data_IF_447765697918
#
_entry.id   IF_447765697918
#
_cell.length_a   1.000
_cell.length_b   1.000
_cell.length_c   1.000
_cell.angle_alpha   90.00
_cell.angle_beta   90.00
_cell.angle_gamma   90.00
#
_symmetry.space_group_name_H-M   'P 1'
#
loop_
_entity.id
_entity.type
_entity.pdbx_description
1 polymer ?
#
# COMPACT_ATOMS: atom_id res chain seq x y z
N UNK A 1 66.57 11.79 65.53
CA UNK A 1 65.55 10.88 65.66
C UNK A 1 64.11 11.81 64.91
N UNK A 2 63.66 10.66 63.89
CA UNK A 2 63.60 9.29 63.20
C UNK A 2 63.40 9.49 62.27
N UNK A 3 63.91 8.01 61.81
CA UNK A 3 63.51 6.84 60.47
C UNK A 3 62.76 7.63 59.65
N UNK A 4 63.24 6.72 58.46
CA UNK A 4 62.74 5.61 57.54
C UNK A 4 61.39 5.46 56.68
N UNK A 5 61.23 5.49 55.54
CA UNK A 5 61.77 4.47 54.32
C UNK A 5 60.69 4.51 53.31
N UNK A 6 61.45 3.88 51.74
CA UNK A 6 60.76 3.81 50.95
C UNK A 6 59.90 4.85 49.82
N UNK A 7 60.03 4.64 48.33
CA UNK A 7 60.15 3.64 47.75
C UNK A 7 58.69 3.82 46.54
N UNK A 8 59.29 3.21 45.11
CA UNK A 8 58.16 2.89 44.32
C UNK A 8 57.36 4.38 43.67
N UNK A 9 58.04 4.31 42.24
CA UNK A 9 58.43 3.34 40.85
C UNK A 9 57.20 2.98 40.14
N UNK A 10 56.57 4.32 39.74
CA UNK A 10 55.11 4.91 39.27
C UNK A 10 55.25 3.95 37.52
N UNK A 11 55.31 2.42 37.90
CA UNK A 11 55.25 1.68 35.83
C UNK A 11 54.26 2.72 35.27
N UNK A 12 55.07 2.67 34.15
CA UNK A 12 54.03 2.68 33.00
C UNK A 12 53.42 1.14 32.67
N UNK A 13 52.16 1.00 32.97
CA UNK A 13 51.10 -0.17 32.28
C UNK A 13 50.91 -0.14 30.94
N UNK A 14 51.43 -0.88 30.16
CA UNK A 14 51.18 -0.93 29.06
C UNK A 14 50.33 -1.98 28.75
N UNK A 15 49.19 -1.61 28.66
CA UNK A 15 47.61 -2.47 28.72
C UNK A 15 47.95 -3.52 27.20
N UNK A 16 48.71 -4.59 27.85
CA UNK A 16 48.35 -5.68 26.55
C UNK A 16 47.49 -5.97 26.67
N UNK A 17 46.27 -5.57 25.72
CA UNK A 17 45.03 -6.19 25.07
C UNK A 17 45.18 -7.84 24.48
N UNK A 18 45.64 -8.64 26.11
CA UNK A 18 45.60 -9.61 25.38
C UNK A 18 43.89 -10.23 25.41
N UNK A 19 43.17 -10.07 24.18
CA UNK A 19 41.80 -10.08 23.67
C UNK A 19 41.46 -11.56 23.49
N UNK A 20 41.09 -12.20 24.53
CA UNK A 20 40.74 -13.72 24.03
C UNK A 20 38.93 -13.87 23.49
N UNK A 21 38.74 -12.68 23.21
CA UNK A 21 37.25 -12.46 22.63
C UNK A 21 37.45 -11.60 21.23
N UNK A 22 36.61 -12.27 19.79
CA UNK A 22 36.69 -10.95 19.16
C UNK A 22 35.64 -9.90 19.51
N UNK A 23 35.48 -9.10 18.28
CA UNK A 23 34.79 -8.06 18.90
C UNK A 23 33.29 -8.07 18.91
N UNK A 24 33.07 -9.55 18.32
CA UNK A 24 31.26 -9.73 18.67
C UNK A 24 31.57 -10.58 20.12
N UNK A 25 32.09 -10.30 20.84
CA UNK A 25 32.36 -11.14 21.85
C UNK A 25 32.20 -12.54 22.59
N UNK A 26 32.41 -13.17 21.07
CA UNK A 26 32.51 -14.61 21.52
C UNK A 26 34.31 -15.07 21.82
N UNK A 27 34.37 -16.27 22.39
CA UNK A 27 35.51 -16.83 22.63
C UNK A 27 36.45 -17.16 21.21
N UNK A 28 37.78 -16.68 20.86
CA UNK A 28 38.39 -16.83 19.72
C UNK A 28 38.75 -18.68 20.23
N UNK A 29 38.67 -19.39 18.73
CA UNK A 29 39.00 -20.36 18.19
C UNK A 29 40.75 -20.31 17.77
N UNK A 30 41.05 -21.80 18.37
CA UNK A 30 42.40 -21.50 17.51
C UNK A 30 42.40 -21.26 16.21
N UNK A 31 41.75 -21.76 14.96
CA UNK A 31 41.89 -21.29 13.98
C UNK A 31 41.55 -19.84 13.33
N UNK A 32 41.37 -18.83 14.46
CA UNK A 32 40.66 -17.51 13.64
C UNK A 32 41.81 -16.54 13.47
N UNK A 33 42.54 -16.66 12.24
CA UNK A 33 43.87 -15.92 11.88
C UNK A 33 43.10 -14.62 11.39
N UNK A 34 42.00 -14.70 10.98
CA UNK A 34 41.65 -13.36 10.30
C UNK A 34 39.82 -13.51 10.38
N UNK A 35 39.09 -12.58 10.86
CA UNK A 35 37.62 -12.11 11.12
C UNK A 35 37.18 -13.63 11.18
N UNK A 36 36.35 -14.43 12.07
CA UNK A 36 35.47 -15.64 11.82
C UNK A 36 34.36 -15.35 10.77
N UNK A 37 34.10 -16.19 9.99
CA UNK A 37 33.19 -15.98 8.88
C UNK A 37 31.68 -15.32 9.53
N UNK A 38 31.33 -15.59 10.74
CA UNK A 38 30.08 -15.13 11.07
C UNK A 38 29.85 -13.45 11.37
N UNK A 39 31.49 -13.54 11.60
CA UNK A 39 31.62 -11.85 11.90
C UNK A 39 32.44 -11.14 11.44
N UNK A 40 32.64 -11.51 9.60
CA UNK A 40 32.19 -11.24 8.49
C UNK A 40 31.23 -10.94 7.68
N UNK A 41 30.13 -11.80 8.01
CA UNK A 41 29.08 -11.92 7.34
C UNK A 41 28.30 -11.04 7.94
N UNK A 42 28.28 -11.24 9.59
CA UNK A 42 27.67 -9.64 10.48
C UNK A 42 27.82 -8.58 10.09
N UNK A 43 29.18 -7.72 9.94
CA UNK A 43 29.81 -6.62 9.40
C UNK A 43 29.54 -6.19 7.87
N UNK A 44 28.69 -7.41 6.88
CA UNK A 44 28.06 -7.11 5.93
C UNK A 44 27.04 -7.42 5.80
N UNK A 45 26.43 -6.70 6.31
CA UNK A 45 24.59 -6.07 6.33
C UNK A 45 24.56 -5.10 5.08
N UNK A 46 24.35 -5.40 4.32
CA UNK A 46 23.86 -4.37 3.14
C UNK A 46 22.31 -3.83 3.66
N UNK A 47 22.44 -2.63 3.60
CA UNK A 47 20.97 -2.01 3.84
C UNK A 47 20.52 -2.05 2.72
N UNK A 48 19.01 -2.73 3.37
CA UNK A 48 18.09 -3.04 2.21
C UNK A 48 16.86 -1.79 1.54
N UNK A 49 16.88 -1.55 0.20
CA UNK A 49 16.42 -0.49 -0.12
C UNK A 49 14.74 -0.48 0.85
N UNK A 50 13.99 0.63 1.27
CA UNK A 50 12.86 0.51 1.32
C UNK A 50 11.80 0.50 0.23
N UNK A 51 10.66 0.26 0.44
CA UNK A 51 10.04 -0.03 -0.49
C UNK A 51 8.95 0.80 -0.94
N UNK A 52 8.58 0.84 -2.30
CA UNK A 52 8.75 1.84 -2.72
C UNK A 52 7.19 1.93 -2.94
N UNK A 53 5.93 1.55 -2.64
CA UNK A 53 5.01 1.90 -2.20
C UNK A 53 4.46 2.82 -1.30
N UNK A 54 5.91 3.13 -0.30
CA UNK A 54 5.95 4.19 0.36
C UNK A 54 5.30 3.42 1.83
N UNK A 55 5.50 2.26 2.23
CA UNK A 55 4.82 1.42 3.58
C UNK A 55 6.33 1.79 4.44
N UNK A 56 7.51 1.70 3.94
CA UNK A 56 8.49 2.18 5.30
C UNK A 56 9.14 0.79 5.49
N UNK A 57 8.92 -0.10 4.86
CA UNK A 57 9.14 -1.76 4.93
C UNK A 57 10.38 -1.95 4.10
N UNK A 58 11.62 -2.62 4.69
CA UNK A 58 12.84 -3.17 3.85
C UNK A 58 12.32 -4.19 2.80
N UNK A 59 12.73 -3.88 1.45
CA UNK A 59 12.56 -4.82 0.32
C UNK A 59 13.16 -6.27 0.56
N UNK A 60 12.32 -7.57 0.21
CA UNK A 60 12.97 -8.63 0.11
C UNK A 60 14.88 -9.07 0.45
N UNK A 61 14.98 -8.70 -1.18
CA UNK A 61 16.12 -8.71 -1.80
C UNK A 61 16.71 -7.10 -2.12
N UNK A 62 18.09 -6.86 -1.97
CA UNK A 62 18.70 -6.37 -3.34
C UNK A 62 18.22 -6.21 -4.61
N UNK A 63 17.19 -5.18 -5.05
CA UNK A 63 17.01 -4.87 -6.64
C UNK A 63 15.48 -5.46 -6.72
N UNK A 64 14.95 -5.87 -5.90
CA UNK A 64 13.78 -5.42 -5.28
C UNK A 64 12.90 -4.05 -5.68
N UNK A 65 11.82 -3.65 -5.84
CA UNK A 65 10.98 -2.78 -5.99
C UNK A 65 10.04 -2.71 -4.65
N UNK A 66 9.52 -3.83 -4.11
CA UNK A 66 8.29 -3.59 -3.29
C UNK A 66 8.78 -5.10 -2.31
N UNK A 67 8.08 -4.64 -1.01
CA UNK A 67 8.16 -5.81 0.08
C UNK A 67 7.11 -6.83 -0.15
N UNK A 68 6.25 -6.75 -0.87
CA UNK A 68 5.01 -7.64 -1.39
C UNK A 68 4.41 -7.22 -2.76
N UNK A 69 3.50 -8.43 -2.96
CA UNK A 69 2.68 -8.46 -3.80
C UNK A 69 1.41 -6.94 -3.85
N UNK A 70 0.97 -7.12 -2.23
CA UNK A 70 0.28 -6.38 -1.83
C UNK A 70 1.03 -4.79 -2.19
N UNK A 71 1.62 -4.64 -1.71
CA UNK A 71 2.64 -2.92 -1.86
C UNK A 71 2.60 -2.55 -3.28
N UNK A 72 2.82 -3.41 -4.65
CA UNK A 72 3.15 -3.52 -5.32
C UNK A 72 1.43 -3.03 -6.26
N UNK A 73 0.94 -3.97 -5.81
CA UNK A 73 -0.90 -3.46 -6.33
C UNK A 73 -1.77 -2.10 -5.71
N UNK A 74 -0.73 -1.59 -4.00
CA UNK A 74 -1.19 -0.61 -3.73
C UNK A 74 -0.15 0.79 -4.62
N UNK A 75 0.65 0.33 -5.01
CA UNK A 75 1.24 1.46 -5.79
C UNK A 75 0.85 1.95 -7.22
N UNK A 76 0.54 0.52 -7.75
CA UNK A 76 -0.11 0.65 -9.31
C UNK A 76 -1.79 1.64 -8.99
N UNK A 77 -2.06 0.82 -7.93
CA UNK A 77 -3.62 1.95 -8.12
C UNK A 77 -3.15 3.03 -7.37
N UNK A 78 -2.50 3.28 -6.24
CA UNK A 78 -2.60 4.86 -6.38
C UNK A 78 -2.02 5.70 -7.94
N UNK A 79 -0.78 4.74 -8.38
CA UNK A 79 -0.62 5.71 -9.51
C UNK A 79 -1.87 5.78 -10.51
N UNK A 80 -2.63 4.71 -10.89
CA UNK A 80 -3.72 4.89 -11.47
C UNK A 80 -4.95 5.76 -10.76
N UNK A 81 -5.10 6.48 -9.73
CA UNK A 81 -6.05 6.53 -8.91
C UNK A 81 -5.86 8.26 -10.08
N UNK A 82 -4.19 8.73 -9.79
CA UNK A 82 -4.06 9.65 -10.01
C UNK A 82 -4.08 10.05 -11.64
N UNK A 83 -3.72 8.95 -12.76
CA UNK A 83 -3.97 9.17 -13.97
C UNK A 83 -5.39 9.20 -14.14
N UNK A 84 -5.91 8.25 -13.38
CA UNK A 84 -7.59 8.78 -13.50
C UNK A 84 -7.91 10.50 -12.94
N UNK A 85 -7.86 10.55 -12.14
CA UNK A 85 -8.36 12.27 -11.60
C UNK A 85 -7.73 13.38 -12.28
N UNK A 86 -6.93 13.13 -13.31
CA UNK A 86 -6.43 14.13 -14.51
C UNK A 86 -6.79 13.78 -15.73
N UNK A 87 -7.95 12.95 -15.73
CA UNK A 87 -8.52 12.39 -16.51
C UNK A 87 -7.48 12.03 -18.07
N UNK A 88 -6.55 11.44 -17.32
CA UNK A 88 -5.78 10.20 -18.32
C UNK A 88 -6.29 9.32 -18.63
N UNK A 89 -6.97 8.50 -17.67
CA UNK A 89 -7.66 6.76 -18.01
C UNK A 89 -9.33 7.10 -17.36
N UNK A 90 -10.06 6.51 -18.97
CA UNK A 90 -11.38 7.23 -18.56
C UNK A 90 -12.36 6.49 -17.78
N UNK A 91 -11.72 5.59 -16.82
CA UNK A 91 -12.46 4.45 -16.01
C UNK A 91 -13.36 3.42 -16.30
N UNK A 92 -13.67 3.13 -17.82
CA UNK A 92 -13.97 1.89 -18.54
C UNK A 92 -13.11 0.52 -18.04
N UNK A 93 -13.84 -0.27 -17.93
CA UNK A 93 -13.30 -1.57 -17.76
C UNK A 93 -14.01 -2.59 -18.96
N UNK A 94 -13.18 -2.87 -19.97
CA UNK A 94 -13.71 -3.39 -21.34
C UNK A 94 -14.15 -2.55 -22.44
N UNK A 95 -15.82 -2.18 -22.57
CA UNK A 95 -15.79 -1.37 -23.20
C UNK A 95 -17.16 -1.06 -22.76
N UNK A 96 -17.67 -1.27 -21.64
CA UNK A 96 -18.81 -0.47 -20.90
C UNK A 96 -19.26 -0.45 -19.44
N UNK A 97 -18.13 -1.10 -18.69
CA UNK A 97 -18.18 -1.48 -17.04
C UNK A 97 -17.78 -0.57 -16.52
N UNK A 98 -17.92 -0.01 -15.51
CA UNK A 98 -16.86 1.03 -14.40
C UNK A 98 -15.57 0.11 -13.93
N UNK A 99 -14.59 0.86 -14.15
CA UNK A 99 -13.56 0.12 -13.30
C UNK A 99 -13.74 -0.13 -12.24
N UNK A 100 -13.14 -1.47 -11.58
CA UNK A 100 -12.97 -1.67 -9.60
C UNK A 100 -12.24 -0.71 -8.92
N UNK A 101 -11.69 0.23 -9.80
CA UNK A 101 -10.55 0.73 -9.08
C UNK A 101 -11.32 2.18 -8.99
N UNK A 102 -12.56 2.76 -9.30
CA UNK A 102 -13.36 3.71 -9.38
C UNK A 102 -14.16 3.44 -8.12
N UNK A 103 -14.86 2.33 -7.89
CA UNK A 103 -15.75 1.82 -6.61
C UNK A 103 -14.91 1.70 -5.54
N UNK A 104 -13.54 1.17 -5.35
CA UNK A 104 -12.60 1.43 -4.17
C UNK A 104 -12.11 2.47 -3.84
N UNK A 105 -11.77 3.59 -4.93
CA UNK A 105 -11.12 5.02 -4.20
C UNK A 105 -13.03 5.74 -3.50
N UNK A 106 -13.73 5.30 -4.74
CA UNK A 106 -15.37 5.73 -3.78
C UNK A 106 -15.56 5.37 -2.26
N UNK A 107 -15.21 4.24 -2.24
CA UNK A 107 -15.24 3.49 -0.55
C UNK A 107 -14.82 4.46 0.01
N UNK A 108 -13.24 3.98 -0.71
CA UNK A 108 -12.37 4.15 0.70
C UNK A 108 -13.06 6.08 0.99
N UNK A 109 -12.70 7.38 0.43
CA UNK A 109 -12.99 8.35 0.46
C UNK A 109 -14.46 9.10 0.91
N UNK A 110 -15.43 8.47 0.78
CA UNK A 110 -16.69 8.80 0.92
C UNK A 110 -17.50 7.90 1.61
N UNK A 111 -16.85 6.47 2.39
CA UNK A 111 -17.32 5.17 3.21
C UNK A 111 -18.33 4.68 2.14
N UNK A 112 -18.47 3.03 2.52
CA UNK A 112 -19.30 2.67 2.26
C UNK A 112 -20.84 2.70 2.65
N UNK A 113 -21.19 3.56 1.97
CA UNK A 113 -22.56 3.95 2.48
C UNK A 113 -23.33 4.63 1.25
N UNK A 114 -24.96 4.36 1.36
CA UNK A 114 -25.73 5.06 0.38
C UNK A 114 -25.23 6.38 0.77
N UNK A 115 -24.69 7.36 -0.64
CA UNK A 115 -24.85 9.16 0.20
C UNK A 115 -26.23 9.73 0.23
N UNK A 116 -27.80 8.86 -0.68
CA UNK A 116 -29.11 9.48 -0.05
C UNK A 116 -29.20 9.18 1.04
N UNK A 117 -29.40 8.19 1.64
CA UNK A 117 -30.14 7.47 2.67
C UNK A 117 -29.36 7.15 3.79
N UNK A 118 -28.06 7.19 3.89
CA UNK A 118 -27.18 6.47 4.62
C UNK A 118 -26.96 5.11 5.04
N UNK A 119 -27.78 4.50 4.22
CA UNK A 119 -27.51 3.12 4.54
C UNK A 119 -26.82 2.30 4.08
N UNK A 120 -26.77 0.82 5.08
CA UNK A 120 -24.64 0.81 5.06
C UNK A 120 -25.49 -1.02 5.52
N UNK A 121 -26.07 -1.14 5.42
CA UNK A 121 -26.39 -3.29 6.02
C UNK A 121 -25.68 -3.70 5.22
N UNK A 122 -24.70 -4.71 6.04
CA UNK A 122 -24.05 -5.63 5.57
C UNK A 122 -24.80 -6.76 5.10
N UNK A 123 -24.49 -7.52 3.28
CA UNK A 123 -25.36 -8.66 3.32
C UNK A 123 -25.08 -10.19 4.18
N UNK A 124 -25.48 -10.66 4.82
CA UNK A 124 -24.98 -11.79 5.39
C UNK A 124 -24.16 -12.75 4.45
N UNK A 125 -24.67 -13.03 3.16
CA UNK A 125 -23.82 -13.74 2.07
C UNK A 125 -22.69 -13.67 1.51
N UNK A 126 -22.85 -12.16 1.32
CA UNK A 126 -21.62 -11.81 0.50
C UNK A 126 -20.49 -11.53 1.07
N UNK A 127 -20.85 -10.87 2.45
CA UNK A 127 -20.16 -10.10 3.86
C UNK A 127 -19.75 -8.33 2.92
N UNK A 128 -20.35 -8.02 1.99
CA UNK A 128 -20.48 -6.64 1.68
C UNK A 128 -21.82 -6.00 1.75
N UNK A 129 -21.04 -5.00 1.76
CA UNK A 129 -22.75 -3.78 1.98
C UNK A 129 -22.44 -3.34 -0.18
N UNK A 130 -24.31 -3.71 -0.27
CA UNK A 130 -24.33 -3.98 -2.19
C UNK A 130 -24.81 -2.58 -2.03
N UNK A 131 -23.88 -1.75 -2.25
CA UNK A 131 -24.01 -0.53 -2.68
C UNK A 131 -23.68 -0.09 -4.25
N UNK A 132 -24.44 0.39 -5.11
CA UNK A 132 -23.88 0.72 -6.72
C UNK A 132 -23.60 2.05 -6.96
N UNK A 133 -22.71 2.31 -7.75
CA UNK A 133 -21.90 3.18 -8.63
C UNK A 133 -22.91 4.03 -9.62
N UNK A 134 -23.50 5.08 -9.08
CA UNK A 134 -24.88 5.97 -10.26
C UNK A 134 -23.89 6.83 -11.02
N UNK A 135 -24.14 6.81 -12.69
CA UNK A 135 -23.94 8.36 -13.13
C UNK A 135 -24.92 9.51 -12.49
N UNK A 136 -24.48 10.41 -12.42
CA UNK A 136 -25.37 11.79 -12.23
C UNK A 136 -26.31 11.71 -13.31
N UNK A 137 -25.45 11.95 -14.64
CA UNK A 137 -26.24 12.50 -16.02
C UNK A 137 -26.42 11.20 -16.63
N UNK A 138 -26.08 9.89 -15.96
CA UNK A 138 -26.73 8.66 -16.93
C UNK A 138 -25.63 8.01 -17.57
N UNK A 139 -24.28 8.77 -18.13
CA UNK A 139 -23.56 8.41 -18.80
C UNK A 139 -22.63 7.39 -18.31
N UNK A 140 -22.71 6.28 -18.69
CA UNK A 140 -21.80 5.26 -18.55
C UNK A 140 -20.49 5.47 -19.09
N UNK A 141 -19.70 6.51 -19.84
CA UNK A 141 -18.33 6.12 -19.52
C UNK A 141 -18.05 7.89 -19.13
N UNK A 142 -18.69 8.57 -18.40
CA UNK A 142 -18.65 9.73 -17.64
C UNK A 142 -18.16 9.27 -15.99
N UNK A 143 -16.90 8.61 -16.33
CA UNK A 143 -16.76 7.96 -15.25
C UNK A 143 -15.61 9.09 -14.37
N UNK A 144 -16.13 10.66 -14.20
CA UNK A 144 -15.48 11.33 -13.13
C UNK A 144 -16.18 11.47 -12.10
N UNK A 145 -15.03 11.50 -10.91
CA UNK A 145 -15.30 11.51 -9.34
C UNK A 145 -16.88 12.47 -9.37
N UNK A 146 -16.97 13.83 -9.88
CA UNK A 146 -17.96 14.22 -9.69
C UNK A 146 -19.27 14.09 -9.80
N UNK A 147 -19.12 13.15 -10.99
CA UNK A 147 -20.07 12.62 -11.78
C UNK A 147 -20.81 11.22 -11.06
N UNK A 148 -20.02 10.50 -10.25
CA UNK A 148 -20.39 9.50 -9.59
C UNK A 148 -20.99 9.41 -8.65
N UNK A 149 -21.91 8.58 -7.65
CA UNK A 149 -22.45 8.69 -6.38
C UNK A 149 -22.53 6.99 -6.47
N UNK A 150 -22.29 6.92 -4.80
CA UNK A 150 -22.54 5.63 -4.26
C UNK A 150 -24.17 5.67 -3.53
N UNK A 151 -24.81 4.78 -4.15
CA UNK A 151 -26.47 4.61 -3.78
C UNK A 151 -26.71 3.12 -3.16
N UNK A 152 -27.58 2.56 -2.42
CA UNK A 152 -28.02 1.87 -2.20
C UNK A 152 -29.10 1.09 -3.65
N UNK A 153 -29.77 -0.10 -3.66
CA UNK A 153 -30.06 -0.48 -4.66
C UNK A 153 -32.18 0.37 -4.35
N UNK A 154 -32.47 0.64 -3.47
CA UNK A 154 -33.36 1.00 -3.24
C UNK A 154 -33.08 2.72 -4.20
N UNK A 155 -32.95 3.30 -3.60
CA UNK A 155 -32.55 5.05 -3.52
C UNK A 155 -32.24 4.73 -5.12
N UNK A 156 -30.91 4.33 -5.85
CA UNK A 156 -30.79 3.74 -6.79
C UNK A 156 -31.87 4.05 -8.21
N UNK A 157 -32.71 2.38 -7.40
CA UNK A 157 -33.95 2.68 -8.40
C UNK A 157 -34.99 3.59 -8.60
N UNK A 158 -34.67 5.03 -7.99
CA UNK A 158 -35.92 6.21 -7.73
C UNK A 158 -34.93 7.27 -8.41
N UNK A 159 -33.62 6.92 -9.22
CA UNK A 159 -32.83 7.88 -10.11
C UNK A 159 -33.94 8.13 -11.13
N UNK A 160 -33.93 9.03 -11.98
CA UNK A 160 -34.17 9.48 -13.17
C UNK A 160 -33.56 8.79 -14.45
N UNK A 161 -32.46 8.52 -14.10
CA UNK A 161 -31.09 7.75 -15.20
C UNK A 161 -31.08 6.35 -15.04
N UNK A 162 -32.01 5.41 -14.42
CA UNK A 162 -32.46 4.06 -13.93
C UNK A 162 -32.74 3.06 -15.09
N UNK A 163 -31.98 2.58 -15.52
CA UNK A 163 -32.68 2.02 -16.56
C UNK A 163 -33.31 2.16 -17.89
N UNK A 164 -34.62 1.75 -17.65
CA UNK A 164 -35.53 2.57 -18.98
C UNK A 164 -35.82 3.68 -19.11
N UNK A 165 -35.83 4.39 -17.88
CA UNK A 165 -35.87 5.38 -17.73
C UNK A 165 -34.91 6.07 -18.70
N UNK A 166 -33.44 6.27 -18.63
CA UNK A 166 -32.58 6.71 -19.10
C UNK A 166 -32.48 6.67 -20.71
N UNK A 167 -33.41 6.77 -21.47
CA UNK A 167 -33.69 6.66 -22.83
C UNK A 167 -32.46 7.73 -23.39
N UNK A 168 -31.36 7.07 -24.91
CA UNK A 168 -30.68 8.44 -25.46
C UNK A 168 -29.61 8.60 -24.48
N UNK A 169 -29.02 8.50 -23.09
CA UNK A 169 -28.25 8.98 -22.30
C UNK A 169 -27.47 7.43 -21.86
N UNK A 170 -28.02 5.88 -22.36
CA UNK A 170 -26.97 5.05 -21.90
C UNK A 170 -26.40 4.19 -23.09
N UNK A 171 -25.98 3.39 -22.62
CA UNK A 171 -25.30 2.39 -24.11
C UNK A 171 -25.64 2.58 -25.06
N UNK A 172 -25.22 3.11 -26.17
CA UNK A 172 -25.54 2.90 -27.82
C UNK A 172 -26.23 2.03 -28.30
N UNK A 173 -25.80 0.55 -27.20
CA UNK A 173 -25.88 -0.68 -28.09
C UNK A 173 -27.07 -1.29 -27.87
N UNK A 174 -27.99 -0.58 -26.72
CA UNK A 174 -29.04 -1.08 -26.00
C UNK A 174 -30.62 -0.02 -26.93
N UNK A 175 -29.88 1.19 -27.04
CA UNK A 175 -30.66 2.03 -27.94
C UNK A 175 -31.44 2.05 -29.49
N UNK A 176 -31.98 0.89 -29.25
CA UNK A 176 -32.77 0.87 -30.82
C UNK A 176 -34.17 1.41 -29.38
N UNK A 177 -34.45 2.61 -30.66
CA UNK A 177 -35.97 3.11 -29.70
C UNK A 177 -36.57 2.37 -30.60
N UNK A 178 -37.77 1.90 -29.15
CA UNK A 178 -39.05 1.42 -29.70
C UNK A 178 -39.92 2.39 -30.23
N UNK A 179 -40.05 2.56 -31.51
CA UNK A 179 -40.82 3.48 -32.36
C UNK A 179 -42.86 2.97 -31.68
N UNK A 180 -43.03 4.24 -30.91
CA UNK A 180 -44.29 3.77 -30.84
C UNK A 180 -45.23 3.87 -31.57
#
# INVERSE_FOLDING_TARGET
MDRLEGGEGVSMAVSTSSGTRCDCGRPKARSCFQRCTTCARAARRVERPLCACGCGAEVGRPGWTFASIACQRKAEYMAWVERWLVGEEDGVRGSVATSANIRRFLIETRGEKCQECGWASVNPSTRKIPIQIHHRDGDYANNRPDNLQLLCPNCHSLTDTHGGANRGNGRKARGAARTS
#
